data_IF_248140900958
#
_entry.id   IF_248140900958
#
_cell.length_a   1.000
_cell.length_b   1.000
_cell.length_c   1.000
_cell.angle_alpha   90.00
_cell.angle_beta   90.00
_cell.angle_gamma   90.00
#
_symmetry.space_group_name_H-M   'P 1'
#
loop_
_entity.id
_entity.type
_entity.pdbx_description
1 polymer ?
#
# COMPACT_ATOMS: atom_id res chain seq x y z
N UNK A 1 -27.44 -10.04 -11.21
CA UNK A 1 -25.90 -10.22 -12.45
C UNK A 1 -25.29 -8.83 -11.80
N UNK A 2 -24.75 -9.42 -10.65
CA UNK A 2 -23.65 -7.93 -10.39
C UNK A 2 -22.98 -7.82 -11.20
N UNK A 3 -22.54 -6.28 -11.56
CA UNK A 3 -21.82 -5.47 -12.22
C UNK A 3 -20.38 -5.83 -12.43
N UNK A 4 -19.89 -5.85 -12.99
CA UNK A 4 -18.19 -6.20 -12.50
C UNK A 4 -17.07 -5.39 -12.43
N UNK A 5 -17.70 -4.32 -12.77
CA UNK A 5 -17.31 -2.95 -12.63
C UNK A 5 -17.28 -2.26 -11.19
N UNK A 6 -18.63 -2.76 -10.90
CA UNK A 6 -18.95 -2.21 -8.90
C UNK A 6 -17.54 -3.01 -7.99
N UNK A 7 -17.36 -4.10 -8.53
CA UNK A 7 -16.12 -5.06 -8.27
C UNK A 7 -14.78 -4.77 -8.25
N UNK A 8 -14.53 -4.43 -9.34
CA UNK A 8 -13.35 -3.97 -9.72
C UNK A 8 -13.04 -2.54 -9.19
N UNK A 9 -13.58 -1.59 -8.71
CA UNK A 9 -13.39 0.06 -8.14
C UNK A 9 -13.46 -0.38 -6.54
N UNK A 10 -14.21 -1.69 -5.39
CA UNK A 10 -13.89 -2.26 -4.60
C UNK A 10 -12.63 -2.35 -4.14
N UNK A 11 -12.58 -3.67 -5.14
CA UNK A 11 -11.11 -4.09 -4.77
C UNK A 11 -9.80 -3.52 -5.25
N UNK A 12 -9.91 -1.96 -6.27
CA UNK A 12 -8.71 -0.89 -5.82
C UNK A 12 -8.86 -0.61 -5.05
N UNK A 13 -9.96 0.10 -4.29
CA UNK A 13 -10.11 0.63 -2.78
C UNK A 13 -9.67 -0.30 -1.63
N UNK A 14 -9.86 -1.62 -1.54
CA UNK A 14 -9.04 -2.14 -0.72
C UNK A 14 -7.79 -2.36 -1.07
N UNK A 15 -7.58 -2.67 -1.93
CA UNK A 15 -5.60 -2.57 -2.58
C UNK A 15 -5.01 -1.20 -1.67
N UNK A 16 -5.60 -0.13 -2.20
CA UNK A 16 -5.52 1.38 -1.30
C UNK A 16 -4.95 1.20 -0.12
N UNK A 17 -5.91 0.56 0.35
CA UNK A 17 -6.10 1.25 2.21
C UNK A 17 -5.25 0.25 2.44
N UNK A 18 -4.62 -0.96 2.05
CA UNK A 18 -3.85 -1.89 2.27
C UNK A 18 -2.37 -1.44 2.61
N UNK A 19 -1.95 -1.12 0.77
CA UNK A 19 -0.85 -0.05 0.84
C UNK A 19 -0.93 1.31 1.61
N UNK A 20 -1.80 1.86 1.72
CA UNK A 20 -1.30 2.99 2.84
C UNK A 20 -1.31 2.93 4.45
N UNK A 21 -1.69 1.81 4.60
CA UNK A 21 -1.25 1.22 6.10
C UNK A 21 0.09 0.68 6.03
N UNK A 22 0.89 0.05 4.76
CA UNK A 22 1.84 -0.42 5.35
C UNK A 22 2.83 1.26 4.79
N UNK A 23 2.39 2.18 4.26
CA UNK A 23 3.16 3.58 4.02
C UNK A 23 3.26 3.75 5.66
N UNK A 24 2.44 4.34 6.22
CA UNK A 24 2.05 4.31 7.55
C UNK A 24 3.04 3.65 9.02
N UNK A 25 2.72 2.55 8.43
CA UNK A 25 3.97 1.39 9.45
C UNK A 25 5.54 1.99 9.06
N UNK A 26 5.30 1.91 7.74
CA UNK A 26 7.02 2.52 7.23
C UNK A 26 7.49 3.82 8.23
N UNK A 27 6.84 4.85 7.87
CA UNK A 27 6.88 5.90 8.60
C UNK A 27 7.14 5.97 10.05
N UNK A 28 6.12 5.12 10.95
CA UNK A 28 6.07 5.19 12.35
C UNK A 28 7.64 4.40 12.56
N UNK A 29 8.13 2.89 11.83
CA UNK A 29 9.31 2.27 11.94
C UNK A 29 10.42 3.26 11.54
N UNK A 30 10.46 4.27 10.79
CA UNK A 30 11.03 5.22 10.42
C UNK A 30 11.87 6.45 11.48
N UNK A 31 10.58 6.87 12.25
CA UNK A 31 10.72 7.71 13.52
C UNK A 31 11.59 6.65 14.61
N UNK A 32 11.78 5.46 14.81
CA UNK A 32 12.03 4.63 15.43
C UNK A 32 13.75 4.21 15.61
N UNK A 33 14.14 4.27 14.52
CA UNK A 33 15.16 3.54 13.18
C UNK A 33 15.42 4.02 12.14
N UNK A 34 16.28 3.54 11.53
CA UNK A 34 16.80 3.35 10.07
C UNK A 34 16.47 2.03 10.15
N UNK A 35 15.59 2.18 8.82
CA UNK A 35 15.14 1.03 7.84
C UNK A 35 16.13 0.38 6.96
N UNK A 36 16.40 -1.25 7.26
CA UNK A 36 16.90 -2.10 6.50
C UNK A 36 16.06 -2.13 5.07
N UNK A 37 17.46 -2.33 3.99
CA UNK A 37 17.02 -1.88 2.98
C UNK A 37 16.21 -2.93 1.97
N UNK A 38 15.57 -4.25 2.46
CA UNK A 38 14.42 -5.13 2.94
C UNK A 38 13.04 -3.95 2.93
N UNK A 39 12.86 -3.35 3.98
CA UNK A 39 12.03 -2.26 4.33
C UNK A 39 11.86 -1.16 3.48
N UNK A 40 13.04 -0.52 3.24
CA UNK A 40 13.18 0.04 2.09
C UNK A 40 12.44 -0.10 0.99
N UNK A 41 12.77 -0.88 0.21
CA UNK A 41 11.99 -1.88 -1.05
C UNK A 41 10.66 -2.30 -0.74
N UNK A 42 10.38 -2.42 0.36
CA UNK A 42 8.92 -2.98 0.32
C UNK A 42 7.92 -1.82 0.67
N UNK A 43 8.94 -0.43 1.35
CA UNK A 43 7.89 0.63 0.89
C UNK A 43 7.58 1.39 -0.28
N UNK A 44 9.04 1.34 -0.82
CA UNK A 44 8.83 2.01 -2.33
C UNK A 44 7.60 0.92 -3.65
N UNK A 45 7.53 -0.61 -2.80
CA UNK A 45 6.53 -1.24 -3.63
C UNK A 45 5.33 -1.12 -3.23
N UNK A 46 5.21 -0.81 -1.92
CA UNK A 46 3.83 -0.26 -1.04
C UNK A 46 3.46 1.12 -1.85
N UNK A 47 4.25 2.42 -2.22
CA UNK A 47 4.06 2.88 -2.91
C UNK A 47 3.73 3.00 -4.14
N UNK A 48 4.26 2.26 -5.07
CA UNK A 48 4.10 2.27 -6.11
C UNK A 48 2.52 1.47 -6.80
N UNK A 49 2.38 0.35 -5.48
CA UNK A 49 0.89 0.19 -5.84
C UNK A 49 -0.36 0.69 -5.64
N UNK A 50 0.42 1.88 -5.19
CA UNK A 50 -0.98 3.17 -4.92
C UNK A 50 -1.35 3.83 -6.20
N UNK A 51 -0.13 3.75 -7.19
CA UNK A 51 -0.21 5.15 -7.92
C UNK A 51 -0.72 3.44 -9.53
N UNK A 52 -0.25 2.73 -9.12
CA UNK A 52 -0.85 1.61 -10.48
C UNK A 52 -2.46 1.23 -10.19
N UNK A 53 -2.88 1.03 -9.20
CA UNK A 53 -4.15 0.58 -8.67
C UNK A 53 -5.21 1.33 -9.88
#
# INVERSE_FOLDING_TARGET
MTNTQDIRWLQRFQNFKKAHHQLQQAIQLMQQRELSELEKQGTIQAFEFTYEL
#
